data_IF_641542550916
#
_entry.id   IF_641542550916
#
_cell.length_a   1.000
_cell.length_b   1.000
_cell.length_c   1.000
_cell.angle_alpha   90.00
_cell.angle_beta   90.00
_cell.angle_gamma   90.00
#
_symmetry.space_group_name_H-M   'P 1'
#
loop_
_entity.id
_entity.type
_entity.pdbx_description
1 polymer ?
#
# COMPACT_ATOMS: atom_id res chain seq x y z
N UNK A 1 11.49 -13.53 -3.12
CA UNK A 1 10.73 -12.01 -1.99
C UNK A 1 11.19 -12.51 -0.83
N UNK A 2 11.25 -12.08 -0.04
CA UNK A 2 11.19 -12.37 1.64
C UNK A 2 10.38 -11.57 2.39
N UNK A 3 9.64 -11.97 3.46
CA UNK A 3 9.00 -10.82 4.41
C UNK A 3 10.42 -10.11 5.62
N UNK A 4 10.14 -8.52 5.14
CA UNK A 4 11.05 -8.04 5.56
C UNK A 4 11.32 -8.02 7.40
N UNK A 5 12.39 -7.98 8.15
CA UNK A 5 12.22 -8.36 9.45
C UNK A 5 12.96 -6.99 9.50
N UNK A 6 12.84 -6.50 11.15
CA UNK A 6 12.41 -5.33 11.92
C UNK A 6 14.17 -4.88 11.67
N UNK A 7 15.35 -5.07 11.56
CA UNK A 7 16.36 -4.39 11.20
C UNK A 7 16.40 -3.92 10.15
N UNK A 8 16.64 -5.13 8.72
CA UNK A 8 16.15 -4.69 7.51
C UNK A 8 15.63 -3.55 7.17
N UNK A 9 14.20 -3.52 7.89
CA UNK A 9 12.94 -2.69 7.23
C UNK A 9 13.39 -1.64 7.98
N UNK A 10 14.03 -1.29 9.35
CA UNK A 10 14.33 0.10 10.17
C UNK A 10 15.62 0.74 8.79
N UNK A 11 16.36 0.26 8.57
CA UNK A 11 17.47 0.68 7.63
C UNK A 11 17.03 0.81 6.38
N UNK A 12 16.20 0.26 5.33
CA UNK A 12 15.21 1.18 4.10
C UNK A 12 13.93 2.39 4.62
N UNK A 13 13.79 2.28 5.86
CA UNK A 13 12.98 2.97 6.45
C UNK A 13 14.02 4.46 6.55
N UNK A 14 14.85 4.42 7.42
CA UNK A 14 15.60 5.55 7.76
C UNK A 14 16.19 5.59 5.93
N UNK A 15 16.31 4.48 5.08
CA UNK A 15 17.11 5.32 4.16
C UNK A 15 15.95 5.74 3.08
N UNK A 16 14.61 5.76 2.77
CA UNK A 16 13.50 6.47 2.29
C UNK A 16 13.53 8.23 3.35
N UNK A 17 13.81 8.12 4.77
CA UNK A 17 13.61 9.09 5.48
C UNK A 17 14.79 10.71 5.04
N UNK A 18 15.71 9.56 4.41
CA UNK A 18 16.74 10.36 4.52
C UNK A 18 17.06 10.41 3.19
N UNK A 19 16.14 10.75 1.99
CA UNK A 19 16.03 10.68 0.88
C UNK A 19 15.32 12.25 0.93
N UNK A 20 16.62 13.28 0.03
CA UNK A 20 16.27 14.72 -0.52
C UNK A 20 15.31 14.72 -1.54
N UNK A 21 14.95 16.01 -1.81
CA UNK A 21 13.36 16.18 -2.78
C UNK A 21 13.82 15.97 -4.32
N UNK A 22 14.97 16.10 -4.54
CA UNK A 22 15.22 15.90 -5.96
C UNK A 22 15.24 14.05 -5.75
N UNK A 23 15.92 13.79 -5.22
CA UNK A 23 16.09 12.21 -5.23
C UNK A 23 14.06 11.84 -4.99
N UNK A 24 13.71 11.83 -4.13
CA UNK A 24 12.07 11.57 -3.56
C UNK A 24 11.65 11.40 -5.06
N UNK A 25 11.40 13.07 -5.86
CA UNK A 25 10.81 12.82 -6.66
C UNK A 25 11.57 12.22 -8.49
N UNK A 26 12.49 12.14 -8.25
CA UNK A 26 13.11 11.25 -9.61
C UNK A 26 12.88 9.43 -9.29
N UNK A 27 12.46 9.06 -7.80
CA UNK A 27 11.68 8.14 -7.33
C UNK A 27 10.40 7.93 -8.10
N UNK A 28 9.64 8.89 -7.86
CA UNK A 28 8.07 8.96 -8.15
C UNK A 28 7.98 9.33 -9.91
N UNK A 29 9.34 10.06 -10.28
CA UNK A 29 8.67 9.63 -12.01
C UNK A 29 9.38 8.61 -12.46
N UNK A 30 9.99 8.39 -11.89
CA UNK A 30 10.81 6.91 -12.32
C UNK A 30 9.60 5.81 -12.19
N UNK A 31 8.89 5.56 -10.70
CA UNK A 31 7.75 4.85 -10.70
C UNK A 31 6.65 4.72 -11.70
N UNK A 32 5.92 6.29 -12.20
CA UNK A 32 5.57 6.32 -12.82
C UNK A 32 5.32 6.39 -14.33
N UNK A 33 6.66 6.39 -14.33
CA UNK A 33 7.32 5.42 -15.91
C UNK A 33 7.29 4.27 -16.29
N UNK A 34 7.54 3.65 -15.08
CA UNK A 34 7.87 2.15 -14.77
C UNK A 34 6.27 1.23 -14.80
N UNK A 35 5.63 2.08 -14.12
CA UNK A 35 4.32 1.34 -13.74
C UNK A 35 3.09 2.14 -13.52
N UNK A 36 2.84 3.24 -14.56
CA UNK A 36 1.44 3.85 -14.75
C UNK A 36 1.02 3.85 -13.98
N UNK A 37 -0.06 2.88 -14.78
CA UNK A 37 -1.38 2.65 -14.32
C UNK A 37 -1.38 2.18 -12.14
N UNK A 38 -0.61 1.57 -12.06
CA UNK A 38 -0.04 1.17 -10.20
C UNK A 38 0.03 2.86 -9.78
N UNK A 39 1.02 3.58 -10.36
CA UNK A 39 1.56 5.01 -9.83
C UNK A 39 0.18 5.76 -9.30
N UNK A 40 -0.84 5.82 -10.77
CA UNK A 40 -2.29 6.44 -10.77
C UNK A 40 -3.33 5.95 -9.72
N UNK A 41 -3.21 4.20 -9.43
CA UNK A 41 -3.99 4.08 -8.58
C UNK A 41 -3.34 4.53 -6.97
N UNK A 42 -2.35 4.29 -6.96
CA UNK A 42 -1.47 4.67 -5.48
C UNK A 42 -1.14 5.85 -4.96
N UNK A 43 -0.95 6.78 -5.82
CA UNK A 43 -0.58 8.03 -5.64
C UNK A 43 -1.90 9.05 -6.10
N UNK A 44 -3.06 8.88 -6.64
CA UNK A 44 -4.24 10.01 -7.49
C UNK A 44 -5.17 9.18 -6.17
N UNK A 45 -5.40 7.80 -7.21
CA UNK A 45 -7.02 7.41 -6.46
C UNK A 45 -7.08 7.40 -5.41
N UNK A 46 -5.95 6.56 -4.98
CA UNK A 46 -6.80 6.34 -2.86
C UNK A 46 -6.35 7.23 -2.27
N UNK A 47 -5.40 8.38 -2.71
CA UNK A 47 -5.10 9.63 -1.60
C UNK A 47 -6.83 10.16 -2.26
N UNK A 48 -7.37 10.08 -2.93
CA UNK A 48 -8.50 11.22 -3.39
C UNK A 48 -9.84 10.86 -2.61
N UNK A 49 -9.93 9.63 -2.64
CA UNK A 49 -10.90 8.70 -1.96
C UNK A 49 -10.82 8.88 0.06
N UNK A 50 -9.29 9.40 0.51
CA UNK A 50 -9.23 9.78 1.62
C UNK A 50 -9.36 10.97 1.96
N UNK A 51 -9.11 11.84 0.90
CA UNK A 51 -9.34 13.43 0.77
C UNK A 51 -10.66 13.46 0.94
N UNK A 52 -11.61 12.72 0.43
CA UNK A 52 -13.03 13.10 0.41
C UNK A 52 -13.53 13.00 1.91
N UNK A 53 -12.56 12.34 2.74
CA UNK A 53 -13.29 12.29 4.57
C UNK A 53 -11.99 13.00 5.63
N UNK A 54 -10.84 13.64 5.00
CA UNK A 54 -9.81 14.23 5.91
C UNK A 54 -8.75 13.76 4.65
N UNK A 55 -8.14 15.07 4.49
CA UNK A 55 -7.16 15.78 3.58
C UNK A 55 -5.57 15.72 4.63
N UNK A 56 -5.96 15.59 5.56
CA UNK A 56 -4.07 15.39 6.62
C UNK A 56 -4.32 13.72 6.15
N UNK A 57 -4.94 13.12 6.30
CA UNK A 57 -5.12 11.64 6.06
C UNK A 57 -4.89 11.07 4.78
N UNK A 58 -5.18 11.82 3.74
CA UNK A 58 -4.60 11.13 2.41
C UNK A 58 -2.99 11.97 2.44
N UNK A 59 -3.12 12.89 2.78
CA UNK A 59 -1.11 13.39 2.94
C UNK A 59 -0.38 12.52 3.35
N UNK A 60 -0.84 12.24 4.73
CA UNK A 60 0.21 11.00 5.33
C UNK A 60 0.17 9.73 4.76
N UNK A 61 -0.98 9.38 4.24
CA UNK A 61 -1.25 8.13 3.00
C UNK A 61 -0.44 8.21 1.86
N UNK A 62 0.04 9.38 1.43
CA UNK A 62 1.11 9.50 0.44
C UNK A 62 2.64 9.84 0.77
N UNK A 63 2.33 9.69 1.77
CA UNK A 63 4.16 9.98 2.57
C UNK A 63 4.43 8.78 2.76
N UNK A 64 3.29 7.66 3.69
CA UNK A 64 3.14 6.64 4.13
C UNK A 64 3.69 5.63 2.80
N UNK A 65 2.51 5.63 1.62
CA UNK A 65 3.34 5.40 0.23
C UNK A 65 4.24 5.46 -0.81
N UNK A 66 4.91 6.33 -0.12
CA UNK A 66 6.47 6.98 -0.30
C UNK A 66 7.56 6.15 -0.26
N UNK A 67 7.04 6.03 1.31
CA UNK A 67 8.28 5.10 2.16
C UNK A 67 7.81 3.47 1.58
N UNK A 68 6.94 3.28 1.69
CA UNK A 68 6.57 1.59 1.06
C UNK A 68 7.26 1.68 -0.35
N UNK A 69 7.45 2.69 -1.55
CA UNK A 69 8.17 2.93 -2.58
C UNK A 69 9.97 1.94 -2.38
N UNK A 70 9.90 3.41 -1.88
CA UNK A 70 11.40 3.81 -1.22
C UNK A 70 12.22 2.27 -0.45
N UNK A 71 11.27 1.53 0.30
CA UNK A 71 11.52 0.06 1.32
C UNK A 71 12.00 -1.11 -0.02
N UNK A 72 10.87 -1.09 -0.75
CA UNK A 72 10.97 -2.01 -1.96
C UNK A 72 12.42 -1.76 -2.69
N UNK A 73 12.29 -0.59 -3.14
CA UNK A 73 13.49 0.13 -3.86
C UNK A 73 14.54 -0.54 -3.58
N UNK A 74 14.74 -0.21 -2.18
CA UNK A 74 15.89 -0.60 -1.53
C UNK A 74 16.29 -2.13 -1.54
N UNK A 75 15.30 -2.82 -0.98
CA UNK A 75 15.44 -3.97 -0.71
C UNK A 75 15.28 -5.04 -1.75
N UNK A 76 14.75 -4.89 -2.59
CA UNK A 76 14.09 -5.80 -3.76
C UNK A 76 14.32 -5.39 -5.18
N UNK A 77 15.19 -4.14 -5.05
CA UNK A 77 15.70 -3.62 -6.06
C UNK A 77 14.70 -2.88 -7.33
N UNK A 78 15.16 -2.99 -8.53
CA UNK A 78 14.59 -1.88 -9.29
C UNK A 78 13.05 -2.11 -9.33
N UNK A 79 12.04 -1.60 -9.90
CA UNK A 79 10.37 -2.18 -10.37
C UNK A 79 10.46 -2.79 -11.25
N UNK A 80 9.29 -3.66 -11.28
CA UNK A 80 8.89 -4.21 -12.61
C UNK A 80 8.76 -3.41 -13.63
N UNK A 81 8.81 -3.79 -14.69
CA UNK A 81 8.61 -2.59 -15.87
C UNK A 81 6.84 -3.20 -16.62
N UNK A 82 6.59 -1.69 -17.09
CA UNK A 82 5.43 -2.35 -17.34
C UNK A 82 5.06 -3.38 -18.66
N UNK A 83 5.95 -2.66 -19.64
CA UNK A 83 6.24 -3.74 -20.68
C UNK A 83 7.12 -5.35 -20.72
N UNK A 84 7.66 -5.35 -19.16
CA UNK A 84 7.64 -6.80 -19.02
C UNK A 84 6.19 -7.41 -18.70
N UNK A 85 5.10 -7.05 -18.13
CA UNK A 85 3.84 -7.49 -17.76
C UNK A 85 2.86 -6.44 -17.92
N UNK A 86 2.32 -6.10 -19.32
CA UNK A 86 1.17 -4.84 -19.20
C UNK A 86 -0.19 -5.45 -18.58
N UNK A 87 -0.22 -6.34 -18.34
CA UNK A 87 -1.78 -6.90 -18.04
C UNK A 87 -1.55 -7.04 -16.25
N UNK A 88 0.00 -7.36 -15.52
CA UNK A 88 -0.30 -7.11 -14.60
C UNK A 88 -1.48 -6.58 -13.33
N UNK A 89 -1.46 -4.96 -13.62
CA UNK A 89 -2.46 -4.27 -13.12
C UNK A 89 -4.28 -4.37 -13.81
N UNK A 90 -4.28 -4.49 -14.51
CA UNK A 90 -5.63 -5.23 -14.47
C UNK A 90 -5.94 -7.07 -14.03
N UNK A 91 -5.02 -7.53 -13.70
CA UNK A 91 -5.08 -9.11 -13.21
C UNK A 91 -5.57 -8.36 -11.60
N UNK A 92 -4.72 -7.65 -10.94
CA UNK A 92 -4.68 -7.12 -9.53
C UNK A 92 -6.28 -6.23 -9.81
N UNK A 93 -6.23 -5.38 -10.76
CA UNK A 93 -8.26 -4.90 -10.14
C UNK A 93 -8.80 -5.90 -10.49
N UNK A 94 -8.72 -6.89 -11.36
CA UNK A 94 -9.71 -7.76 -11.00
C UNK A 94 -9.66 -8.26 -9.27
N UNK A 95 -8.50 -8.40 -8.80
CA UNK A 95 -8.34 -9.11 -7.54
C UNK A 95 -8.68 -7.80 -6.30
N UNK A 96 -8.79 -6.51 -6.59
CA UNK A 96 -9.37 -5.48 -6.02
C UNK A 96 -10.54 -5.14 -6.26
N UNK A 97 -10.92 -5.46 -7.11
CA UNK A 97 -12.43 -5.30 -7.35
C UNK A 97 -13.24 -6.40 -6.24
N UNK A 98 -12.70 -7.69 -6.69
CA UNK A 98 -13.52 -8.57 -5.73
C UNK A 98 -13.09 -8.52 -4.11
N UNK A 99 -12.00 -7.97 -3.86
CA UNK A 99 -11.84 -8.16 -2.75
C UNK A 99 -11.92 -6.71 -1.94
N UNK A 100 -12.29 -5.38 -2.41
CA UNK A 100 -12.20 -4.41 -2.36
C UNK A 100 -13.73 -3.34 -2.56
N UNK A 101 -14.35 -4.03 -3.55
CA UNK A 101 -15.81 -3.36 -3.35
C UNK A 101 -16.64 -3.92 -2.57
N UNK A 102 -16.64 -5.02 -1.42
CA UNK A 102 -17.46 -4.73 -0.01
C UNK A 102 -17.37 -3.95 0.65
N UNK A 103 -16.04 -3.16 0.70
CA UNK A 103 -15.33 -1.98 1.44
C UNK A 103 -15.85 -0.47 1.00
N UNK A 104 -16.01 -0.65 -0.14
CA UNK A 104 -16.34 0.22 -0.82
C UNK A 104 -17.60 0.54 -1.27
N UNK A 105 -18.21 0.24 -1.08
CA UNK A 105 -20.14 -0.31 -1.50
C UNK A 105 -20.58 0.29 -0.29
N UNK A 106 -19.93 0.21 1.19
CA UNK A 106 -20.72 1.45 2.00
C UNK A 106 -22.02 1.14 2.59
N UNK A 107 -22.43 0.17 2.08
CA UNK A 107 -23.86 -0.26 2.37
C UNK A 107 -24.20 -2.07 3.57
N UNK A 108 -24.09 -1.37 5.02
CA UNK A 108 -24.78 -2.71 5.68
C UNK A 108 -24.06 -3.73 6.06
N UNK A 109 -22.57 -4.01 5.55
CA UNK A 109 -22.03 -4.70 5.65
C UNK A 109 -22.04 -5.12 6.89
N UNK A 110 -22.98 -6.00 7.76
CA UNK A 110 -23.17 -6.59 9.18
C UNK A 110 -21.37 -6.88 9.75
N UNK A 111 -21.37 -6.00 11.00
CA UNK A 111 -19.77 -5.72 11.88
C UNK A 111 -19.27 -7.01 11.71
N UNK A 112 -19.85 -8.06 11.62
CA UNK A 112 -19.24 -9.12 11.81
C UNK A 112 -18.67 -10.37 10.63
N UNK A 113 -19.77 -9.27 8.98
CA UNK A 113 -19.30 -9.65 7.95
C UNK A 113 -18.36 -9.11 7.11
N UNK A 114 -17.99 -7.76 7.59
CA UNK A 114 -16.99 -6.94 7.17
C UNK A 114 -15.35 -7.24 8.30
N UNK A 115 -15.48 -7.97 9.70
CA UNK A 115 -14.56 -7.96 10.37
C UNK A 115 -14.19 -9.38 9.72
N UNK A 116 -14.65 -10.26 9.35
CA UNK A 116 -14.77 -11.50 8.60
C UNK A 116 -13.90 -11.66 7.50
N UNK A 117 -14.34 -10.36 6.16
CA UNK A 117 -13.54 -10.43 5.45
C UNK A 117 -12.85 -9.22 5.32
N UNK A 118 -12.21 -8.52 6.71
CA UNK A 118 -11.15 -7.78 7.24
C UNK A 118 -10.14 -9.39 7.45
N UNK A 119 -10.60 -9.93 8.14
CA UNK A 119 -9.88 -10.95 8.77
C UNK A 119 -9.47 -11.82 7.32
N UNK A 120 -10.40 -12.48 6.38
CA UNK A 120 -10.17 -13.01 4.86
C UNK A 120 -8.52 -12.56 4.33
N UNK A 121 -9.30 -11.12 4.06
CA UNK A 121 -8.30 -10.20 3.37
C UNK A 121 -6.79 -10.26 4.12
N UNK A 122 -6.65 -10.00 5.20
CA UNK A 122 -5.35 -9.75 6.02
C UNK A 122 -4.89 -11.17 6.62
N UNK A 123 -5.71 -12.20 6.12
CA UNK A 123 -4.84 -13.42 6.34
C UNK A 123 -4.28 -13.76 5.20
N UNK A 124 -2.92 -13.87 5.19
CA UNK A 124 -1.59 -14.08 4.32
C UNK A 124 -2.57 -15.74 3.57
N UNK A 125 -2.66 -15.24 2.19
CA UNK A 125 -3.09 -16.61 1.19
C UNK A 125 -1.67 -17.30 1.88
N UNK A 126 -2.69 -18.63 0.93
CA UNK A 126 -1.25 -19.75 0.73
C UNK A 126 -0.26 -19.34 -0.05
N UNK A 127 1.11 -19.43 0.80
CA UNK A 127 2.18 -18.82 -0.13
C UNK A 127 2.53 -17.26 -0.74
N UNK A 128 2.03 -16.58 -0.22
CA UNK A 128 1.88 -15.07 0.03
C UNK A 128 2.66 -15.00 1.29
N UNK A 129 3.95 -13.97 0.80
CA UNK A 129 4.95 -13.24 2.09
C UNK A 129 3.87 -11.95 2.46
N UNK A 130 4.17 -12.22 3.67
CA UNK A 130 3.29 -11.17 4.62
C UNK A 130 4.23 -10.49 5.15
N UNK A 131 4.09 -9.31 4.91
CA UNK A 131 4.89 -7.67 5.23
C UNK A 131 4.50 -7.08 6.76
N UNK A 132 4.11 -8.06 7.72
CA UNK A 132 3.45 -7.60 8.62
C UNK A 132 4.66 -6.86 9.54
N UNK A 133 5.89 -6.61 9.55
CA UNK A 133 6.33 -5.40 10.13
C UNK A 133 6.30 -4.42 9.67
N UNK A 134 6.61 -4.03 8.37
CA UNK A 134 5.83 -2.34 7.35
C UNK A 134 4.58 -2.39 8.07
N UNK A 135 3.10 -3.15 7.40
CA UNK A 135 2.47 -3.08 7.86
C UNK A 135 2.39 -2.37 9.40
N UNK A 136 2.72 -3.02 10.50
CA UNK A 136 2.70 -2.36 11.74
C UNK A 136 3.14 -0.95 11.72
N UNK A 137 4.65 -0.82 10.86
CA UNK A 137 5.60 0.54 11.06
C UNK A 137 4.07 1.54 10.47
N UNK A 138 3.46 1.26 9.37
CA UNK A 138 2.20 1.73 8.22
C UNK A 138 1.53 2.15 9.62
N UNK A 139 0.60 1.44 10.25
CA UNK A 139 -0.60 1.26 10.97
C UNK A 139 -0.01 2.53 12.52
N UNK A 140 0.82 2.30 12.57
CA UNK A 140 1.58 3.33 13.65
C UNK A 140 1.38 4.63 13.33
N UNK A 141 1.98 4.52 12.23
CA UNK A 141 1.99 6.31 11.22
C UNK A 141 0.47 6.79 11.76
N UNK A 142 -0.41 6.50 10.97
CA UNK A 142 -2.04 6.36 11.32
C UNK A 142 -2.67 6.77 12.02
N UNK A 143 -2.29 5.82 13.40
CA UNK A 143 -2.59 5.85 14.78
C UNK A 143 -2.19 7.38 15.40
N UNK A 144 -1.11 7.81 14.97
CA UNK A 144 -0.04 9.00 15.78
C UNK A 144 -1.28 10.15 15.35
N UNK A 145 -1.55 10.27 14.05
CA UNK A 145 -2.08 11.21 13.38
C UNK A 145 -3.75 11.47 13.65
N UNK A 146 -4.02 9.95 13.93
CA UNK A 146 -5.32 10.01 14.34
C UNK A 146 -5.51 10.43 15.67
N UNK A 147 -4.91 10.25 16.63
CA UNK A 147 -4.70 10.81 18.20
C UNK A 147 -4.09 12.33 18.21
N UNK A 148 -3.59 12.72 17.21
CA UNK A 148 -3.62 14.42 16.63
C UNK A 148 -4.74 15.27 16.36
N UNK A 149 -5.13 14.55 15.53
CA UNK A 149 -6.71 15.53 14.77
C UNK A 149 -7.69 14.79 15.14
N UNK A 150 -8.09 14.04 15.92
CA UNK A 150 -9.13 13.56 16.35
C UNK A 150 -9.84 13.12 14.82
N UNK A 151 -9.43 12.23 14.46
CA UNK A 151 -9.85 11.27 12.76
C UNK A 151 -10.65 10.28 13.32
N UNK A 152 -11.91 10.45 12.49
CA UNK A 152 -12.89 9.51 12.94
C UNK A 152 -12.43 8.20 12.47
N UNK A 153 -12.81 7.03 13.59
CA UNK A 153 -12.71 5.58 13.78
C UNK A 153 -12.81 5.22 12.06
N UNK A 154 -13.65 5.52 11.18
CA UNK A 154 -14.24 4.67 10.03
C UNK A 154 -12.87 5.48 9.15
N UNK A 155 -12.77 7.17 8.84
CA UNK A 155 -11.35 7.29 8.06
C UNK A 155 -10.03 6.31 8.67
N UNK A 156 -9.60 6.59 9.67
CA UNK A 156 -8.59 5.79 10.41
C UNK A 156 -8.37 4.09 9.57
N UNK A 157 -9.55 3.78 9.93
CA UNK A 157 -9.47 2.37 9.56
C UNK A 157 -9.48 1.91 7.72
N UNK A 158 -10.37 2.95 6.70
CA UNK A 158 -10.15 3.01 5.74
C UNK A 158 -8.78 3.43 5.30
N UNK A 159 -8.40 4.12 5.34
CA UNK A 159 -6.39 4.14 5.64
C UNK A 159 -5.60 3.50 5.73
N UNK A 160 -5.91 2.38 6.44
CA UNK A 160 -5.04 1.45 7.31
C UNK A 160 -5.43 0.21 6.04
N UNK A 161 -6.75 0.09 5.51
CA UNK A 161 -7.41 -0.65 4.63
C UNK A 161 -6.43 -0.58 3.67
N UNK A 162 -5.99 0.89 2.82
CA UNK A 162 -5.43 1.60 1.69
C UNK A 162 -4.04 1.04 1.88
N UNK A 163 -3.02 1.09 2.96
CA UNK A 163 -2.03 1.24 3.24
C UNK A 163 -1.47 -0.19 3.25
N UNK A 164 -2.81 -1.19 3.44
CA UNK A 164 -1.95 -2.88 3.27
C UNK A 164 -2.72 -3.32 1.87
N UNK A 165 -3.72 -2.89 0.96
CA UNK A 165 -4.01 -3.00 -0.47
C UNK A 165 -2.65 -2.47 -1.08
N UNK A 166 -2.09 -1.49 -0.54
CA UNK A 166 -0.73 -0.90 -1.33
C UNK A 166 0.53 -1.83 -0.78
N UNK A 167 0.82 -2.43 0.18
CA UNK A 167 1.88 -2.75 0.48
C UNK A 167 1.52 -4.60 -0.47
N UNK A 168 0.54 -4.58 -0.32
CA UNK A 168 -0.08 -6.20 -1.21
C UNK A 168 0.43 -6.30 -2.68
N UNK A 169 -0.33 -4.91 -3.56
CA UNK A 169 0.16 -4.99 -4.38
C UNK A 169 1.71 -4.60 -4.82
N UNK A 170 2.26 -3.57 -3.81
CA UNK A 170 3.47 -3.39 -3.98
C UNK A 170 4.60 -5.78 -3.97
N UNK A 171 3.88 -6.40 -2.90
CA UNK A 171 4.73 -7.65 -2.67
C UNK A 171 4.26 -8.30 -4.08
N UNK A 172 2.97 -8.42 -4.72
CA UNK A 172 2.19 -9.24 -5.66
C UNK A 172 3.27 -8.92 -7.25
N UNK A 173 3.97 -7.10 -7.31
CA UNK A 173 4.69 -6.60 -8.26
C UNK A 173 6.15 -7.19 -8.37
N UNK A 174 6.59 -7.56 -7.21
CA UNK A 174 7.65 -7.64 -6.89
C UNK A 174 8.60 -9.42 -6.82
N UNK A 175 6.78 -10.15 -6.18
CA UNK A 175 6.96 -11.15 -6.36
C UNK A 175 6.89 -11.64 -8.30
N UNK A 176 8.18 -12.34 -8.79
CA UNK A 176 8.20 -12.78 -10.19
C UNK A 176 6.96 -13.57 -10.19
N UNK A 177 6.09 -13.48 -11.48
CA UNK A 177 4.98 -14.76 -11.76
C UNK A 177 5.58 -16.21 -11.36
N UNK A 178 5.34 -16.31 -10.55
CA UNK A 178 5.15 -18.29 -11.08
C UNK A 178 4.42 -18.47 -12.00
N UNK A 179 5.28 -18.99 -12.83
CA UNK A 179 4.69 -19.33 -14.63
C UNK A 179 4.21 -20.30 -14.10
N UNK A 180 2.96 -20.73 -14.54
CA UNK A 180 2.43 -21.81 -13.95
C UNK A 180 1.59 -22.37 -15.47
#
# INVERSE_FOLDING_TARGET
MHSLYTQELYQALEYARSQDQESGKRTMIQMEIDQPMFFQTVFKTFPSIIAERNEDMANLFMDLCFDVACVYKKVFGAMPKFKDDPTWMERQAGLLDKELKPLMEGRFVNDKRSQKMKEDFFKPKANEIAQNALLQFLNEGVDDLAADTQSDDSTVDLTKTMLFVVVRLFTNLYSKPTLQ
#
